data_IF_203349877394
#
_entry.id   IF_203349877394
#
_cell.length_a   1.000
_cell.length_b   1.000
_cell.length_c   1.000
_cell.angle_alpha   90.00
_cell.angle_beta   90.00
_cell.angle_gamma   90.00
#
_symmetry.space_group_name_H-M   'P 1'
#
loop_
_entity.id
_entity.type
_entity.pdbx_description
1 polymer ?
#
# COMPACT_ATOMS: atom_id res chain seq x y z
N UNK A 1 -12.77 15.62 11.08
CA UNK A 1 -12.23 14.26 10.67
C UNK A 1 -10.80 14.42 10.30
N UNK A 2 -9.81 13.37 11.16
CA UNK A 2 -8.96 12.94 10.44
C UNK A 2 -8.63 13.35 8.58
N UNK A 3 -7.39 13.88 8.64
CA UNK A 3 -7.29 13.81 7.12
C UNK A 3 -6.77 12.57 6.96
N UNK A 4 -6.04 11.59 7.72
CA UNK A 4 -5.83 10.10 7.25
C UNK A 4 -7.03 9.18 6.84
N UNK A 5 -7.21 8.46 5.88
CA UNK A 5 -8.35 7.59 5.39
C UNK A 5 -9.12 8.51 4.55
N UNK A 6 -9.86 9.75 4.18
CA UNK A 6 -10.40 9.81 3.64
C UNK A 6 -10.42 9.40 2.50
N UNK A 7 -11.86 9.01 1.91
CA UNK A 7 -11.58 8.00 0.62
C UNK A 7 -12.43 8.96 -0.47
N UNK A 8 -13.18 10.34 -0.01
CA UNK A 8 -13.23 11.35 -1.20
C UNK A 8 -12.13 11.41 -1.87
N UNK A 9 -10.68 12.35 -1.17
CA UNK A 9 -9.62 12.31 -1.47
C UNK A 9 -9.18 10.86 -2.34
N UNK A 10 -9.41 10.15 -2.90
CA UNK A 10 -8.58 8.90 -3.52
C UNK A 10 -9.30 9.58 -5.03
N UNK A 11 -10.44 9.62 -5.07
CA UNK A 11 -10.70 9.88 -6.23
C UNK A 11 -11.28 11.60 -7.23
N UNK A 12 -10.97 12.67 -6.34
CA UNK A 12 -10.71 13.63 -6.28
C UNK A 12 -10.51 14.64 -7.42
N UNK A 13 -9.04 13.42 -7.94
CA UNK A 13 -8.69 13.97 -9.66
C UNK A 13 -8.36 12.71 -9.92
N UNK A 14 -7.81 12.92 -11.56
CA UNK A 14 -7.24 11.51 -12.29
C UNK A 14 -5.90 11.42 -12.03
N UNK A 15 -5.33 12.68 -11.31
CA UNK A 15 -3.97 12.34 -10.69
C UNK A 15 -4.23 11.60 -9.41
N UNK A 16 -4.86 11.90 -8.55
CA UNK A 16 -5.40 10.89 -7.46
C UNK A 16 -5.56 9.63 -8.00
N UNK A 17 -6.28 9.25 -9.18
CA UNK A 17 -6.53 8.15 -9.07
C UNK A 17 -5.62 7.35 -9.80
N UNK A 18 -4.78 7.88 -10.39
CA UNK A 18 -3.58 7.05 -10.96
C UNK A 18 -2.65 6.67 -10.00
N UNK A 19 -2.62 7.48 -8.83
CA UNK A 19 -1.62 7.26 -7.28
C UNK A 19 -2.37 6.31 -6.86
N UNK A 20 -3.41 6.29 -6.55
CA UNK A 20 -3.65 5.33 -5.96
C UNK A 20 -4.07 3.79 -6.69
N UNK A 21 -4.16 3.70 -8.22
CA UNK A 21 -3.67 2.96 -8.80
C UNK A 21 -2.63 2.31 -8.62
N UNK A 22 -2.07 2.51 -8.80
CA UNK A 22 -0.40 2.62 -9.06
C UNK A 22 -0.07 1.67 -7.45
N UNK A 23 -0.56 2.35 -6.58
CA UNK A 23 -0.31 1.89 -5.16
C UNK A 23 -0.91 0.72 -4.70
N UNK A 24 -2.09 0.58 -5.26
CA UNK A 24 -3.38 -0.89 -5.28
C UNK A 24 -2.41 -1.96 -6.37
N UNK A 25 -2.33 -1.50 -7.47
CA UNK A 25 -1.32 -2.55 -7.95
C UNK A 25 -0.14 -3.33 -6.98
N UNK A 26 0.61 -2.22 -6.90
CA UNK A 26 1.81 -2.58 -5.87
C UNK A 26 1.50 -3.91 -4.62
N UNK A 27 0.46 -3.37 -4.36
CA UNK A 27 -0.13 -3.79 -2.65
C UNK A 27 -0.31 -5.20 -3.30
N UNK A 28 -1.15 -5.32 -4.10
CA UNK A 28 -1.89 -6.50 -4.63
C UNK A 28 -1.17 -7.97 -5.02
N UNK A 29 -0.11 -7.31 -6.20
CA UNK A 29 1.59 -7.87 -6.19
C UNK A 29 2.67 -8.45 -5.13
N UNK A 30 2.51 -7.49 -4.60
CA UNK A 30 3.32 -7.90 -2.68
C UNK A 30 2.41 -8.76 -2.23
N UNK A 31 1.36 -8.73 -1.96
CA UNK A 31 0.28 -9.89 -1.38
C UNK A 31 0.15 -11.20 -1.84
N UNK A 32 0.20 -11.04 -3.20
CA UNK A 32 0.23 -12.17 -4.44
C UNK A 32 1.32 -13.17 -4.18
N UNK A 33 3.04 -12.48 -4.35
CA UNK A 33 4.23 -12.85 -3.85
C UNK A 33 3.98 -13.48 -2.67
N UNK A 34 3.71 -12.99 -1.26
CA UNK A 34 3.58 -13.50 -0.22
C UNK A 34 2.80 -14.63 0.16
N UNK A 35 1.71 -14.68 -0.58
CA UNK A 35 0.58 -15.64 -0.50
C UNK A 35 1.27 -16.93 -1.42
N UNK A 36 2.38 -16.99 -2.55
CA UNK A 36 2.56 -17.77 -3.26
C UNK A 36 4.02 -17.99 -2.75
N UNK A 37 4.84 -17.59 -1.84
CA UNK A 37 5.87 -18.16 -1.43
C UNK A 37 5.49 -18.90 0.23
N UNK A 38 4.36 -18.29 0.76
CA UNK A 38 4.23 -19.28 2.01
C UNK A 38 3.39 -20.90 1.34
N UNK A 39 2.91 -20.71 0.15
CA UNK A 39 2.08 -22.14 0.01
C UNK A 39 3.10 -23.13 -0.59
N UNK A 40 4.52 -22.15 -1.48
CA UNK A 40 5.37 -23.30 -1.49
C UNK A 40 6.12 -23.29 -0.68
N UNK A 41 6.57 -22.73 0.64
CA UNK A 41 7.32 -22.98 1.89
C UNK A 41 6.39 -24.36 2.41
N UNK A 42 5.14 -24.27 2.56
CA UNK A 42 3.88 -25.32 3.37
C UNK A 42 4.43 -26.12 2.59
N UNK A 43 4.64 -26.65 1.23
CA UNK A 43 4.81 -27.81 0.46
C UNK A 43 6.03 -28.30 0.63
N UNK A 44 7.13 -27.28 0.62
CA UNK A 44 8.86 -28.21 1.11
C UNK A 44 8.19 -28.75 2.61
N UNK A 45 8.11 -28.17 3.45
CA UNK A 45 7.59 -28.69 4.98
C UNK A 45 7.66 -30.14 5.03
N UNK A 46 6.96 -31.18 3.59
CA UNK A 46 6.63 -32.00 3.59
C UNK A 46 7.78 -33.08 3.48
N UNK A 47 8.74 -32.54 3.09
CA UNK A 47 10.02 -32.89 2.31
C UNK A 47 10.74 -32.64 3.69
N UNK A 48 11.98 -33.60 4.33
CA UNK A 48 13.03 -33.01 5.53
C UNK A 48 14.47 -32.46 4.62
N UNK A 49 14.85 -33.21 3.44
CA UNK A 49 15.66 -32.92 2.47
C UNK A 49 15.22 -31.05 1.89
N UNK A 50 13.77 -30.56 2.16
CA UNK A 50 13.60 -29.18 1.63
C UNK A 50 13.15 -28.15 2.91
N UNK A 51 13.35 -28.79 3.96
CA UNK A 51 12.59 -28.25 5.40
C UNK A 51 13.28 -26.82 5.77
N UNK A 52 14.76 -26.87 5.10
CA UNK A 52 15.68 -25.33 5.38
C UNK A 52 15.21 -24.37 4.27
N UNK A 53 14.88 -25.06 2.48
CA UNK A 53 14.33 -24.09 1.72
C UNK A 53 12.75 -23.26 2.08
N UNK A 54 12.36 -24.66 2.56
CA UNK A 54 10.69 -23.94 3.22
C UNK A 54 10.94 -22.89 4.64
N UNK A 55 11.77 -22.73 4.77
CA UNK A 55 11.91 -22.02 6.28
C UNK A 55 12.43 -20.72 5.51
N UNK A 56 12.70 -20.72 4.77
CA UNK A 56 13.15 -19.39 3.69
C UNK A 56 12.11 -18.77 3.02
N UNK A 57 11.46 -19.77 2.39
CA UNK A 57 10.16 -19.04 1.73
C UNK A 57 9.12 -18.26 2.77
N UNK A 58 9.01 -19.03 3.77
CA UNK A 58 8.42 -18.34 4.64
C UNK A 58 8.79 -17.29 5.31
N UNK A 59 9.73 -17.26 5.95
CA UNK A 59 10.29 -15.95 6.23
C UNK A 59 10.09 -15.13 5.25
N UNK A 60 10.77 -14.99 3.88
CA UNK A 60 10.44 -13.96 3.02
C UNK A 60 9.03 -13.79 2.58
N UNK A 61 8.29 -14.44 2.56
CA UNK A 61 6.83 -14.94 2.32
C UNK A 61 6.37 -13.80 3.92
N UNK A 62 6.64 -13.54 5.08
CA UNK A 62 6.46 -13.05 6.05
C UNK A 62 7.14 -11.67 6.06
N UNK A 63 8.15 -11.57 5.60
CA UNK A 63 8.67 -10.10 5.38
C UNK A 63 7.60 -9.40 3.71
N UNK A 64 7.47 -10.10 2.81
CA UNK A 64 6.30 -9.53 1.96
C UNK A 64 4.94 -9.05 2.36
N UNK A 65 4.81 -9.95 3.27
CA UNK A 65 3.28 -10.00 4.36
C UNK A 65 3.32 -8.40 4.64
N UNK A 66 3.95 -8.42 6.04
CA UNK A 66 4.55 -7.08 6.86
C UNK A 66 4.70 -5.91 5.44
N UNK A 67 4.76 -5.76 4.72
CA UNK A 67 5.26 -4.92 3.72
C UNK A 67 3.71 -3.86 3.28
N UNK A 68 2.87 -5.17 3.38
CA UNK A 68 1.54 -4.52 3.01
C UNK A 68 1.05 -3.55 3.74
N UNK A 69 0.71 -3.09 5.19
CA UNK A 69 0.71 -2.00 5.92
C UNK A 69 1.36 -0.99 5.85
N UNK A 70 3.02 -0.86 4.67
CA UNK A 70 3.63 0.18 4.77
C UNK A 70 3.56 0.74 3.18
N UNK A 71 3.07 -0.17 2.41
CA UNK A 71 2.35 0.23 1.19
C UNK A 71 0.78 1.50 1.59
N UNK A 72 0.23 1.13 2.18
CA UNK A 72 -1.14 1.59 2.64
C UNK A 72 -0.28 2.90 3.34
N UNK A 73 0.12 2.54 4.07
CA UNK A 73 0.54 3.62 4.71
C UNK A 73 1.45 4.91 3.71
N UNK A 74 2.26 4.54 3.09
CA UNK A 74 2.72 5.29 1.89
C UNK A 74 1.58 6.11 1.11
N UNK A 75 1.13 5.18 0.64
CA UNK A 75 -0.23 5.66 -0.21
C UNK A 75 -1.21 7.15 0.61
N UNK A 76 -1.33 6.71 1.53
CA UNK A 76 -2.18 7.70 2.90
C UNK A 76 -0.84 8.91 2.77
N UNK A 77 -0.09 8.62 3.30
CA UNK A 77 1.15 9.97 3.07
C UNK A 77 1.27 10.94 1.95
N UNK A 78 1.09 10.04 0.55
CA UNK A 78 1.69 10.81 -0.59
C UNK A 78 -0.31 11.56 -1.16
N UNK A 79 -1.05 10.95 -1.27
CA UNK A 79 -2.36 11.39 -0.81
C UNK A 79 -2.64 12.67 -0.49
N UNK A 80 -1.92 13.14 1.22
CA UNK A 80 -2.40 13.93 1.74
C UNK A 80 -1.10 15.19 1.26
N UNK A 81 0.16 14.75 0.18
CA UNK A 81 0.78 15.86 -0.40
C UNK A 81 0.39 16.39 -1.68
N UNK A 82 -0.71 15.72 -2.30
CA UNK A 82 -1.33 15.98 -3.15
C UNK A 82 -2.29 17.89 -3.45
N UNK A 83 -2.39 18.89 -4.24
CA UNK A 83 -3.05 19.47 -4.29
C UNK A 83 -4.72 19.07 -4.28
N UNK A 84 -5.66 19.61 -3.75
CA UNK A 84 -6.69 19.09 -3.16
C UNK A 84 -7.43 20.16 -3.99
N UNK A 85 -8.05 19.98 -5.34
CA UNK A 85 -8.97 20.98 -5.67
C UNK A 85 -10.48 21.63 -4.78
N UNK A 86 -10.61 22.70 -4.60
CA UNK A 86 -11.18 23.79 -4.39
C UNK A 86 -12.79 22.90 -3.95
N UNK A 87 -13.12 22.32 -4.97
CA UNK A 87 -14.45 22.09 -4.95
C UNK A 87 -14.48 20.56 -3.88
N UNK A 88 -13.26 19.73 -3.52
CA UNK A 88 -13.31 18.83 -2.25
C UNK A 88 -13.16 19.68 -0.98
N UNK A 89 -12.01 20.88 -0.79
CA UNK A 89 -12.11 21.43 0.55
C UNK A 89 -13.21 21.34 1.37
N UNK A 90 -13.15 21.27 2.58
CA UNK A 90 -14.29 21.61 3.76
C UNK A 90 -14.50 22.93 3.38
N UNK A 91 -15.67 24.06 3.50
CA UNK A 91 -15.87 24.75 3.54
C UNK A 91 -14.99 25.70 4.83
N UNK A 92 -14.37 26.72 4.35
CA UNK A 92 -13.35 27.12 5.83
C UNK A 92 -12.06 27.05 5.77
N UNK A 93 -11.53 26.24 5.07
CA UNK A 93 -10.05 26.37 5.12
C UNK A 93 -9.43 27.16 3.81
N UNK A 94 -8.78 28.21 4.27
CA UNK A 94 -7.75 29.15 3.57
C UNK A 94 -6.70 28.53 2.27
N UNK A 95 -6.33 29.09 1.59
CA UNK A 95 -5.62 29.26 0.12
C UNK A 95 -4.32 28.84 0.71
N UNK A 96 -3.88 27.20 1.18
CA UNK A 96 -2.19 27.40 1.31
C UNK A 96 -1.14 28.49 0.02
N UNK A 97 -0.81 29.62 0.49
CA UNK A 97 -0.33 30.68 -0.09
C UNK A 97 1.30 30.15 -0.12
N UNK A 98 2.07 29.38 -0.60
CA UNK A 98 3.21 28.96 -0.08
C UNK A 98 4.55 30.46 -0.34
N UNK A 99 4.97 30.88 1.13
CA UNK A 99 5.16 32.11 1.63
C UNK A 99 6.78 32.11 0.79
N UNK A 100 7.15 33.08 -0.01
CA UNK A 100 8.12 33.02 -1.22
C UNK A 100 9.13 33.81 -0.28
#
# INVERSE_FOLDING_TARGET
MSKLFDQSLRTATAKHREVVRKYELYRTLVEFFAAFTFILGSAFFFYDSLMMAGTWLFLIGSVLFAVRPTIRLLLELRLMNLPVPDEFRPYGVDKYVPRS
#
